data_IF_580454382932
#
_entry.id   IF_580454382932
#
_cell.length_a   1.000
_cell.length_b   1.000
_cell.length_c   1.000
_cell.angle_alpha   90.00
_cell.angle_beta   90.00
_cell.angle_gamma   90.00
#
_symmetry.space_group_name_H-M   'P 1'
#
loop_
_entity.id
_entity.type
_entity.pdbx_description
1 polymer ?
#
# COMPACT_ATOMS: atom_id res chain seq x y z
N UNK A 1 -10.85 -26.13 6.38
CA UNK A 1 -11.69 -24.45 6.49
C UNK A 1 -11.66 -24.07 5.12
N UNK A 2 -12.64 -23.86 4.78
CA UNK A 2 -12.97 -23.20 3.12
C UNK A 2 -11.91 -22.30 2.49
N UNK A 3 -10.91 -22.35 1.86
CA UNK A 3 -10.34 -21.68 1.01
C UNK A 3 -10.59 -19.84 0.67
N UNK A 4 -12.21 -19.80 0.82
CA UNK A 4 -13.16 -18.81 0.10
C UNK A 4 -12.60 -17.71 1.71
N UNK A 5 -12.99 -18.37 3.25
CA UNK A 5 -12.75 -17.74 4.39
C UNK A 5 -11.39 -17.48 4.31
N UNK A 6 -10.53 -18.17 4.49
CA UNK A 6 -8.94 -17.77 4.29
C UNK A 6 -8.71 -16.54 3.66
N UNK A 7 -9.07 -16.51 2.75
CA UNK A 7 -8.82 -15.39 2.18
C UNK A 7 -9.50 -14.24 2.19
N UNK A 8 -10.62 -14.15 2.66
CA UNK A 8 -11.26 -13.15 2.67
C UNK A 8 -10.60 -12.32 4.51
N UNK A 9 -9.95 -13.22 5.41
CA UNK A 9 -9.53 -13.01 6.80
C UNK A 9 -8.35 -12.07 6.03
N UNK A 10 -7.42 -12.75 5.29
CA UNK A 10 -6.42 -12.43 4.79
C UNK A 10 -6.38 -11.02 3.75
N UNK A 11 -7.50 -10.59 3.41
CA UNK A 11 -7.97 -9.59 2.37
C UNK A 11 -8.65 -8.66 3.84
N UNK A 12 -8.91 -8.79 4.85
CA UNK A 12 -9.19 -7.51 5.57
C UNK A 12 -8.11 -7.58 6.64
N UNK A 13 -7.22 -8.46 6.86
CA UNK A 13 -6.02 -8.32 7.80
C UNK A 13 -5.20 -7.21 7.04
N UNK A 14 -5.28 -7.39 5.38
CA UNK A 14 -4.20 -6.51 4.82
C UNK A 14 -4.85 -5.11 4.92
N UNK A 15 -6.47 -5.05 4.74
CA UNK A 15 -6.89 -3.37 4.47
C UNK A 15 -6.75 -2.82 5.82
N UNK A 16 -6.75 -4.01 6.83
CA UNK A 16 -6.84 -2.95 7.94
C UNK A 16 -5.31 -2.42 8.49
N UNK A 17 -4.35 -3.54 8.02
CA UNK A 17 -2.99 -3.11 8.32
C UNK A 17 -2.41 -1.70 7.74
N UNK A 18 -2.76 -2.12 6.23
CA UNK A 18 -2.91 -0.61 5.35
C UNK A 18 -3.27 0.75 5.95
N UNK A 19 -4.56 0.22 6.08
CA UNK A 19 -5.22 1.47 6.75
C UNK A 19 -4.87 2.23 7.99
N UNK A 20 -4.56 1.42 9.31
CA UNK A 20 -4.01 1.64 10.39
C UNK A 20 -2.82 2.50 10.70
N UNK A 21 -1.39 1.33 9.60
CA UNK A 21 -0.32 1.64 9.78
C UNK A 21 -0.42 3.46 8.93
N UNK A 22 -0.94 3.30 7.81
CA UNK A 22 -0.87 4.29 7.09
C UNK A 22 -1.24 5.92 7.94
N UNK A 23 -2.39 5.56 8.23
CA UNK A 23 -3.19 6.79 9.04
C UNK A 23 -2.63 7.04 10.08
N UNK A 24 -1.87 6.54 11.33
CA UNK A 24 -1.09 6.10 11.90
C UNK A 24 0.30 7.22 11.94
N UNK A 25 1.29 6.96 10.91
CA UNK A 25 2.34 7.42 10.36
C UNK A 25 1.89 9.06 9.80
N UNK A 26 0.64 9.10 8.81
CA UNK A 26 0.34 10.45 8.28
C UNK A 26 -0.23 11.27 9.82
N UNK A 27 -0.43 10.81 10.64
CA UNK A 27 -1.50 11.84 11.92
C UNK A 27 0.18 12.01 12.20
N UNK A 28 0.98 11.34 12.72
CA UNK A 28 2.25 11.41 13.14
C UNK A 28 3.09 12.53 12.66
N UNK A 29 2.96 12.24 11.15
CA UNK A 29 3.74 13.17 10.27
C UNK A 29 2.93 14.65 10.73
N UNK A 30 1.59 15.07 10.75
CA UNK A 30 1.34 16.17 10.78
C UNK A 30 1.19 16.64 11.97
N UNK A 31 1.22 16.08 13.00
CA UNK A 31 1.79 16.19 14.75
C UNK A 31 3.42 16.92 14.53
N UNK A 32 4.07 16.36 14.03
CA UNK A 32 5.88 16.84 13.89
C UNK A 32 5.56 18.01 13.33
N UNK A 33 4.97 18.25 12.14
CA UNK A 33 5.19 19.29 11.26
C UNK A 33 4.31 20.72 12.28
N UNK A 34 2.75 20.47 12.64
CA UNK A 34 2.40 21.46 13.62
C UNK A 34 3.31 21.92 14.70
N UNK A 35 4.25 20.77 15.27
CA UNK A 35 5.52 20.99 16.55
C UNK A 35 6.42 22.10 15.89
N UNK A 36 6.71 21.95 14.33
CA UNK A 36 7.82 22.41 14.03
C UNK A 36 7.88 23.43 13.27
N UNK A 37 6.16 24.29 13.07
CA UNK A 37 5.47 25.27 12.24
C UNK A 37 5.78 25.09 10.75
N UNK A 38 6.18 24.16 10.45
CA UNK A 38 6.47 24.13 8.88
C UNK A 38 5.33 23.32 7.90
N UNK A 39 4.40 23.35 7.78
CA UNK A 39 3.80 22.99 6.84
C UNK A 39 3.92 22.72 5.66
N UNK A 40 4.74 22.95 4.77
CA UNK A 40 5.51 21.75 3.77
C UNK A 40 6.56 20.93 4.50
N UNK A 41 7.34 21.04 5.59
CA UNK A 41 7.35 19.77 5.96
C UNK A 41 6.53 18.43 6.05
N UNK A 42 5.04 18.96 6.69
CA UNK A 42 4.66 18.27 7.30
C UNK A 42 4.07 17.26 6.15
N UNK A 43 3.88 17.88 5.18
CA UNK A 43 2.99 17.64 3.91
C UNK A 43 4.43 16.61 3.34
N UNK A 44 5.23 16.72 3.38
CA UNK A 44 6.77 16.18 2.66
C UNK A 44 6.78 15.15 3.50
N UNK A 45 6.77 15.22 5.08
CA UNK A 45 7.29 13.58 5.79
C UNK A 45 6.06 12.87 5.99
N UNK A 46 4.68 13.15 5.94
CA UNK A 46 3.51 12.59 5.80
C UNK A 46 3.62 11.68 4.04
N UNK A 47 3.53 12.23 3.36
CA UNK A 47 4.08 11.68 1.53
C UNK A 47 4.65 10.71 1.91
N UNK A 48 5.72 10.67 2.32
CA UNK A 48 7.06 10.11 2.12
C UNK A 48 6.57 8.72 3.25
N UNK A 49 6.63 8.66 4.60
CA UNK A 49 5.62 7.77 5.42
C UNK A 49 4.48 6.95 4.84
N UNK A 50 3.59 7.51 4.42
CA UNK A 50 2.38 6.93 3.91
C UNK A 50 3.43 6.21 2.49
N UNK A 51 3.97 6.44 1.76
CA UNK A 51 4.07 5.53 0.81
C UNK A 51 5.07 4.97 1.10
N UNK A 52 6.18 5.14 2.18
CA UNK A 52 6.83 3.75 2.62
C UNK A 52 6.13 2.80 3.02
N UNK A 53 5.26 3.18 4.08
CA UNK A 53 4.18 2.03 4.74
C UNK A 53 3.49 1.42 3.32
N UNK A 54 2.71 1.92 2.61
CA UNK A 54 2.31 0.96 1.17
C UNK A 54 3.33 -0.03 0.85
N UNK A 55 4.44 0.61 0.18
CA UNK A 55 5.36 0.15 -0.14
C UNK A 55 5.69 -1.21 0.95
N UNK A 56 6.23 -1.20 1.93
CA UNK A 56 6.87 -2.18 3.03
C UNK A 56 6.05 -3.37 3.02
N UNK A 57 4.16 -2.46 3.58
CA UNK A 57 3.74 -4.08 3.97
C UNK A 57 2.72 -4.56 2.31
N UNK A 58 2.74 -4.10 2.01
CA UNK A 58 2.37 -5.19 0.11
C UNK A 58 3.33 -5.42 -0.43
N UNK A 59 4.70 -5.09 -0.28
CA UNK A 59 5.97 -5.91 -0.11
C UNK A 59 6.39 -7.34 0.53
N UNK A 60 6.05 -6.77 1.64
CA UNK A 60 5.88 -8.14 2.52
C UNK A 60 4.70 -9.07 2.50
N UNK A 61 3.54 -8.91 2.30
CA UNK A 61 2.24 -9.59 2.57
C UNK A 61 2.57 -10.21 1.02
N UNK A 62 2.67 -9.84 -0.45
CA UNK A 62 3.02 -10.30 -1.73
C UNK A 62 3.39 -11.17 -1.78
N UNK A 63 4.91 -11.12 -1.03
CA UNK A 63 6.18 -12.25 -0.93
C UNK A 63 5.53 -13.05 0.05
N UNK A 64 4.66 -12.94 1.01
CA UNK A 64 4.06 -14.39 1.64
C UNK A 64 2.93 -15.07 1.31
N UNK A 65 2.10 -14.15 0.09
CA UNK A 65 0.96 -15.08 -0.33
C UNK A 65 0.92 -15.02 -1.63
N UNK A 66 2.02 -15.59 -2.06
CA UNK A 66 2.68 -15.84 -3.46
C UNK A 66 0.81 -16.31 -4.55
N UNK A 67 0.32 -16.53 -4.32
CA UNK A 67 -1.31 -17.01 -5.01
C UNK A 67 -2.14 -15.31 -5.69
N UNK A 68 -2.19 -14.48 -4.84
CA UNK A 68 -3.24 -13.63 -5.04
C UNK A 68 -2.85 -12.82 -6.07
N UNK A 69 -3.94 -12.49 -7.68
CA UNK A 69 -3.98 -12.05 -8.21
C UNK A 69 -4.42 -10.80 -8.01
N UNK A 70 -3.85 -10.06 -9.13
CA UNK A 70 -4.09 -7.91 -9.06
C UNK A 70 -5.30 -8.00 -8.73
N UNK A 71 -6.66 -8.12 -8.73
CA UNK A 71 -7.65 -8.05 -7.97
C UNK A 71 -8.13 -7.73 -6.70
N UNK A 72 -6.93 -8.74 -5.93
CA UNK A 72 -7.12 -8.95 -4.22
C UNK A 72 -6.45 -7.87 -4.16
N UNK A 73 -4.91 -7.68 -4.41
CA UNK A 73 -3.89 -6.31 -3.76
C UNK A 73 -4.51 -5.05 -4.52
N UNK A 74 -5.45 -4.56 -5.08
CA UNK A 74 -5.66 -3.08 -5.96
C UNK A 74 -7.09 -3.57 -4.99
N UNK A 75 -7.94 -4.13 -4.71
CA UNK A 75 -8.81 -4.42 -3.43
C UNK A 75 -8.69 -4.13 -1.91
N UNK A 76 -7.60 -4.48 -1.43
CA UNK A 76 -7.10 -4.42 -0.33
C UNK A 76 -6.90 -2.91 -0.28
N UNK A 77 -6.05 -2.32 -1.18
CA UNK A 77 -5.33 -1.58 -1.33
C UNK A 77 -6.54 -0.33 -1.10
N UNK A 78 -7.10 0.07 -2.26
CA UNK A 78 -8.37 0.96 -1.92
C UNK A 78 -9.55 0.34 -0.35
N UNK A 79 -9.40 -0.49 -0.21
CA UNK A 79 -10.76 -1.01 1.32
C UNK A 79 -8.97 -0.19 2.45
N UNK A 80 -8.07 -0.06 2.52
CA UNK A 80 -6.80 0.50 3.63
C UNK A 80 -6.81 1.80 3.20
N UNK A 81 -6.94 2.30 1.77
CA UNK A 81 -7.14 3.78 1.65
C UNK A 81 -8.58 4.38 2.10
N UNK A 82 -9.86 3.99 2.42
CA UNK A 82 -10.83 4.13 2.52
C UNK A 82 -11.10 4.16 4.07
N UNK A 83 -10.40 3.04 4.46
CA UNK A 83 -10.15 3.11 6.22
C UNK A 83 -9.15 4.10 6.62
N UNK A 84 -8.13 4.82 5.85
CA UNK A 84 -7.78 6.14 6.41
C UNK A 84 -8.22 7.49 6.52
N UNK A 85 -8.52 7.90 7.81
CA UNK A 85 -9.75 9.17 7.45
C UNK A 85 -8.82 10.37 6.65
N UNK A 86 -7.69 10.44 6.55
CA UNK A 86 -7.37 11.75 6.01
C UNK A 86 -7.72 11.52 4.29
N UNK A 87 -7.66 10.22 3.63
CA UNK A 87 -7.71 10.19 1.92
C UNK A 87 -9.29 11.02 2.20
N UNK A 88 -10.08 10.51 3.37
CA UNK A 88 -11.75 11.80 2.86
C UNK A 88 -11.44 13.23 2.49
N UNK A 89 -10.56 13.74 2.89
CA UNK A 89 -10.07 15.12 2.80
C UNK A 89 -9.08 15.25 1.93
N UNK A 90 -8.39 14.09 0.98
CA UNK A 90 -7.53 14.24 0.32
C UNK A 90 -6.13 15.05 0.85
N UNK A 91 -5.92 14.60 1.66
CA UNK A 91 -4.99 14.90 2.71
C UNK A 91 -4.17 13.53 3.37
N UNK A 92 -4.21 12.26 2.44
CA UNK A 92 -3.12 11.49 2.93
C UNK A 92 -2.08 11.64 2.50
N UNK A 93 -1.67 11.76 0.96
CA UNK A 93 -0.42 12.42 0.26
C UNK A 93 -0.34 13.72 -0.03
N UNK A 94 0.42 14.15 -0.46
CA UNK A 94 0.49 15.50 -1.22
C UNK A 94 -0.38 15.93 -1.84
N UNK A 95 -1.81 15.82 -1.96
CA UNK A 95 -2.23 15.89 -3.04
C UNK A 95 -3.32 17.40 -3.16
N UNK A 96 -3.56 17.26 -1.71
CA UNK A 96 -4.12 19.25 -1.27
C UNK A 96 -2.81 19.86 -1.42
N UNK A 97 -1.53 19.72 -1.50
CA UNK A 97 -0.39 20.89 -1.98
C UNK A 97 -0.90 21.04 -3.07
N UNK A 98 -1.26 20.17 -4.56
CA UNK A 98 -1.12 20.59 -5.46
C UNK A 98 -2.52 21.10 -5.77
N UNK A 99 -3.92 20.58 -5.35
CA UNK A 99 -4.89 20.62 -5.87
C UNK A 99 -5.85 21.00 -5.06
N UNK A 100 -7.27 21.90 -5.57
CA UNK A 100 -8.13 22.12 -4.21
C UNK A 100 -8.44 20.76 -3.39
N UNK A 101 -8.77 21.03 -2.42
CA UNK A 101 -9.34 19.97 -1.47
C UNK A 101 -10.86 19.99 -2.47
N UNK A 102 -11.15 18.05 -1.81
CA UNK A 102 -12.01 17.58 -2.46
C UNK A 102 -11.81 16.15 -3.68
N UNK A 103 -12.75 15.82 -3.92
CA UNK A 103 -12.54 15.22 -5.23
C UNK A 103 -11.67 14.67 -5.92
N UNK A 104 -11.30 15.68 -6.60
CA UNK A 104 -9.97 15.91 -7.50
C UNK A 104 -8.56 15.74 -6.77
N UNK A 105 -8.36 15.89 -5.91
CA UNK A 105 -7.52 15.54 -4.86
C UNK A 105 -7.89 14.05 -4.22
N UNK A 106 -8.68 13.87 -3.59
CA UNK A 106 -8.74 12.48 -3.40
C UNK A 106 -8.81 11.25 -4.59
N UNK A 107 -9.04 11.43 -5.63
CA UNK A 107 -8.61 10.43 -6.81
C UNK A 107 -7.08 10.70 -7.18
N UNK A 108 -6.57 11.83 -7.03
CA UNK A 108 -5.67 11.47 -6.97
C UNK A 108 -4.39 10.63 -6.26
N UNK A 109 -4.90 11.21 -4.94
CA UNK A 109 -4.16 10.52 -3.74
C UNK A 109 -4.43 8.70 -4.19
N UNK A 110 -5.80 8.83 -4.24
CA UNK A 110 -6.28 7.27 -4.13
C UNK A 110 -5.18 6.08 -5.74
N UNK A 111 -4.89 7.07 -6.77
CA UNK A 111 -4.53 6.95 -8.13
C UNK A 111 -3.19 6.51 -7.67
N UNK A 112 -2.23 7.53 -7.02
CA UNK A 112 -0.98 7.02 -6.38
C UNK A 112 -1.12 6.13 -5.48
N UNK A 113 -2.02 5.61 -4.50
CA UNK A 113 -1.88 4.56 -3.41
C UNK A 113 -1.61 2.95 -4.59
N UNK A 114 -2.60 3.35 -5.30
CA UNK A 114 -2.74 2.25 -6.22
C UNK A 114 -1.54 1.62 -7.14
N UNK A 115 -1.13 3.34 -7.77
CA UNK A 115 -0.02 2.63 -8.62
C UNK A 115 1.31 2.55 -7.51
N UNK A 116 1.66 2.69 -6.50
CA UNK A 116 2.48 1.90 -5.75
C UNK A 116 1.89 0.67 -5.90
N UNK A 117 1.09 0.20 -5.13
CA UNK A 117 0.82 -0.98 -4.68
C UNK A 117 1.08 -1.80 -6.16
N UNK A 118 0.45 -1.29 -7.12
CA UNK A 118 0.34 -1.95 -8.64
C UNK A 118 2.18 -2.04 -8.54
N UNK A 119 3.04 -1.07 -8.65
CA UNK A 119 4.60 -1.33 -8.63
C UNK A 119 4.61 -2.32 -8.31
N UNK A 120 4.65 -2.63 -7.21
CA UNK A 120 5.34 -3.45 -6.03
C UNK A 120 4.82 -4.86 -6.32
N UNK A 121 3.38 -5.08 -6.23
CA UNK A 121 2.50 -6.80 -6.86
C UNK A 121 3.38 -6.99 -8.06
N UNK A 122 3.61 -6.26 -9.00
CA UNK A 122 4.47 -6.51 -10.71
C UNK A 122 6.16 -6.37 -10.21
N UNK A 123 6.53 -5.88 -9.76
CA UNK A 123 8.00 -6.15 -9.07
C UNK A 123 8.28 -7.71 -8.43
N UNK A 124 7.41 -7.98 -7.55
CA UNK A 124 7.28 -8.79 -6.83
C UNK A 124 7.02 -10.41 -7.60
N UNK A 125 6.36 -10.19 -8.70
CA UNK A 125 5.92 -10.50 -9.64
C UNK A 125 6.91 -11.37 -10.79
N UNK A 126 7.59 -10.39 -11.03
CA UNK A 126 8.43 -10.74 -11.89
C UNK A 126 10.15 -11.34 -11.32
N UNK A 127 10.23 -11.24 -9.94
CA UNK A 127 11.23 -11.70 -9.11
C UNK A 127 11.07 -13.48 -8.93
N UNK A 128 9.48 -13.82 -9.85
CA UNK A 128 9.41 -14.99 -9.55
C UNK A 128 9.72 -15.66 -10.67
N UNK A 129 9.37 -15.05 -11.91
CA UNK A 129 9.59 -15.65 -13.15
C UNK A 129 11.04 -15.97 -13.04
N UNK A 130 12.05 -15.24 -12.64
CA UNK A 130 13.11 -15.17 -12.93
C UNK A 130 13.87 -16.10 -12.11
N UNK A 131 13.62 -16.70 -11.00
CA UNK A 131 14.38 -18.35 -10.44
C UNK A 131 13.98 -19.54 -11.41
N UNK A 132 15.18 -19.37 -12.45
CA UNK A 132 15.47 -21.23 -12.73
C UNK A 132 15.31 -21.65 -11.72
N UNK A 133 14.92 -22.82 -12.08
CA UNK A 133 14.79 -24.25 -10.97
C UNK A 133 16.18 -24.39 -11.29
N UNK A 134 17.39 -24.82 -9.86
CA UNK A 134 18.70 -25.13 -10.54
C UNK A 134 18.65 -26.85 -11.08
N UNK A 135 19.52 -26.77 -12.18
CA UNK A 135 19.72 -28.06 -13.24
C UNK A 135 19.77 -29.09 -12.34
N UNK A 136 20.10 -29.09 -11.06
CA UNK A 136 20.23 -30.30 -10.37
C UNK A 136 19.01 -30.64 -9.90
N UNK A 137 18.45 -29.71 -9.27
CA UNK A 137 16.75 -30.06 -8.97
C UNK A 137 15.84 -31.06 -9.96
N UNK A 138 16.43 -30.83 -11.11
CA UNK A 138 15.77 -31.06 -12.51
C UNK A 138 15.91 -32.80 -12.36
N UNK A 139 17.23 -33.06 -11.87
CA UNK A 139 17.89 -34.51 -12.32
C UNK A 139 17.59 -35.17 -10.85
N UNK A 140 16.56 -34.55 -10.34
CA UNK A 140 16.39 -35.51 -8.67
C UNK A 140 15.00 -35.87 -9.35
N UNK A 141 14.55 -35.16 -10.00
CA UNK A 141 12.56 -35.64 -10.45
C UNK A 141 12.46 -36.56 -11.57
N UNK A 142 13.88 -36.83 -11.96
CA UNK A 142 13.28 -37.59 -13.70
C UNK A 142 13.89 -39.21 -12.38
#
# INVERSE_FOLDING_TARGET
MDTSAQRTLRWIGLALTLGVVCGTFAVMAIAYAAVQGEVGLGITLRTILELFAVLSIVAFYARRWPGYGWAFWLSSATAGYLLNPLSWTGQALAGAAFLPAGLPTMALDLAIWLLATAVVVWVQGRRREAVPVPADVRELLR
#
